data_IF_924027275365
#
_entry.id   IF_924027275365
#
_cell.length_a   1.000
_cell.length_b   1.000
_cell.length_c   1.000
_cell.angle_alpha   90.00
_cell.angle_beta   90.00
_cell.angle_gamma   90.00
#
_symmetry.space_group_name_H-M   'P 1'
#
loop_
_entity.id
_entity.type
_entity.pdbx_description
1 polymer ?
#
# COMPACT_ATOMS: atom_id res chain seq x y z
N UNK A 1 -31.41 48.84 16.04
CA UNK A 1 -31.44 48.09 16.97
C UNK A 1 -30.44 46.83 16.52
N UNK A 2 -29.65 46.11 17.10
CA UNK A 2 -28.63 44.84 16.26
C UNK A 2 -29.21 43.75 16.46
N UNK A 3 -29.01 42.86 15.41
CA UNK A 3 -29.40 41.33 15.98
C UNK A 3 -27.80 40.93 15.63
N UNK A 4 -27.40 40.66 16.55
CA UNK A 4 -26.10 40.04 16.43
C UNK A 4 -25.71 39.14 15.33
N UNK A 5 -24.57 39.15 14.09
CA UNK A 5 -24.38 38.43 13.60
C UNK A 5 -24.20 36.91 14.47
N UNK A 6 -24.61 35.93 14.21
CA UNK A 6 -24.02 34.51 15.32
C UNK A 6 -23.33 33.96 14.25
N UNK A 7 -21.36 33.78 15.13
CA UNK A 7 -20.40 33.41 14.53
C UNK A 7 -20.83 32.61 13.94
N UNK A 8 -19.84 32.39 12.34
CA UNK A 8 -19.55 30.98 12.32
C UNK A 8 -18.50 30.32 13.02
N UNK A 9 -19.74 29.00 13.14
CA UNK A 9 -18.49 27.80 14.00
C UNK A 9 -17.94 27.41 12.54
N UNK A 10 -16.62 27.59 13.06
CA UNK A 10 -15.66 26.60 12.15
C UNK A 10 -15.88 25.29 12.66
N UNK A 11 -16.61 24.89 10.69
CA UNK A 11 -16.40 23.54 10.39
C UNK A 11 -14.92 22.87 10.53
N UNK A 12 -14.63 22.63 11.70
CA UNK A 12 -13.36 21.50 11.81
C UNK A 12 -13.54 20.67 10.52
N UNK A 13 -12.72 20.84 9.49
CA UNK A 13 -12.56 20.02 8.56
C UNK A 13 -12.61 18.39 8.81
N UNK A 14 -13.94 17.59 8.44
CA UNK A 14 -13.75 16.39 8.43
C UNK A 14 -12.69 16.00 7.62
N UNK A 15 -12.00 15.04 8.00
CA UNK A 15 -10.80 14.30 6.40
C UNK A 15 -10.74 12.58 7.13
N UNK A 16 -10.92 12.15 6.20
CA UNK A 16 -10.02 10.66 6.19
C UNK A 16 -8.62 10.30 6.01
N UNK A 17 -8.10 9.95 7.43
CA UNK A 17 -6.76 9.79 7.08
C UNK A 17 -6.88 7.98 6.35
N UNK A 18 -6.60 8.05 5.32
CA UNK A 18 -6.19 6.67 4.32
C UNK A 18 -5.23 5.69 4.46
N UNK A 19 -4.45 6.42 4.90
CA UNK A 19 -3.11 5.78 4.67
C UNK A 19 -2.71 5.38 6.49
N UNK A 20 -3.40 5.69 7.55
CA UNK A 20 -3.67 5.12 9.11
C UNK A 20 -4.66 4.19 8.44
N UNK A 21 -5.75 3.93 8.14
CA UNK A 21 -6.84 3.01 7.83
C UNK A 21 -6.28 2.35 6.98
N UNK A 22 -5.52 2.12 6.24
CA UNK A 22 -4.39 1.09 5.31
C UNK A 22 -3.47 0.50 5.98
N UNK A 23 -2.98 1.17 6.70
CA UNK A 23 -2.17 0.75 7.62
C UNK A 23 -2.36 -0.37 8.40
N UNK A 24 -3.74 0.07 9.80
CA UNK A 24 -4.11 -0.83 10.68
C UNK A 24 -5.00 -2.12 9.73
N UNK A 25 -5.25 -2.01 8.36
CA UNK A 25 -5.76 -3.24 7.74
C UNK A 25 -4.69 -4.05 7.79
N UNK A 26 -3.18 -3.25 7.18
CA UNK A 26 -2.78 -4.48 6.61
C UNK A 26 -1.83 -5.43 8.04
N UNK A 27 -1.49 -4.28 8.96
CA UNK A 27 -1.17 -4.73 10.15
C UNK A 27 -2.33 -5.92 10.71
N UNK A 28 -3.38 -5.88 11.10
CA UNK A 28 -4.39 -7.02 11.30
C UNK A 28 -4.54 -8.11 10.39
N UNK A 29 -4.30 -7.94 8.96
CA UNK A 29 -3.65 -8.95 8.18
C UNK A 29 -2.70 -10.30 8.06
N UNK A 30 -1.79 -9.02 8.90
CA UNK A 30 -0.48 -9.65 8.85
C UNK A 30 -0.02 -10.10 9.89
N UNK A 31 -0.97 -9.92 11.31
CA UNK A 31 -1.29 -10.66 12.09
C UNK A 31 -1.99 -12.21 12.28
N UNK A 32 -3.10 -11.87 11.68
CA UNK A 32 -4.14 -13.04 11.72
C UNK A 32 -3.85 -14.13 10.45
N UNK A 33 -3.16 -14.01 9.55
CA UNK A 33 -2.88 -14.85 8.00
C UNK A 33 -1.68 -14.96 8.14
N UNK A 34 -1.46 -16.75 8.55
CA UNK A 34 -0.65 -17.26 8.28
C UNK A 34 0.72 -17.18 7.47
N UNK A 35 0.00 -16.87 5.90
CA UNK A 35 1.07 -16.16 5.19
C UNK A 35 1.68 -15.29 4.97
N UNK A 36 0.85 -14.28 6.07
CA UNK A 36 1.58 -12.69 5.75
C UNK A 36 2.26 -12.55 7.47
N UNK A 37 2.37 -13.50 8.29
CA UNK A 37 2.90 -13.58 9.64
C UNK A 37 4.86 -13.00 9.74
N UNK A 38 5.11 -13.38 8.26
CA UNK A 38 6.79 -12.70 8.28
C UNK A 38 6.38 -11.17 8.12
N UNK A 39 6.15 -10.54 7.79
CA UNK A 39 5.67 -9.26 6.93
C UNK A 39 5.02 -8.01 8.65
N UNK A 40 6.43 -7.17 9.29
CA UNK A 40 6.31 -5.95 9.49
C UNK A 40 6.10 -5.35 9.19
N UNK A 41 4.51 -4.61 9.46
CA UNK A 41 4.49 -3.30 9.12
C UNK A 41 4.97 -1.83 9.48
N UNK A 42 5.79 -1.96 10.98
CA UNK A 42 6.39 -0.39 10.82
C UNK A 42 7.38 -0.43 9.75
N UNK A 43 8.17 -1.13 8.96
CA UNK A 43 9.10 -1.16 7.73
C UNK A 43 8.18 -1.32 6.52
N UNK A 44 6.96 -1.38 6.26
CA UNK A 44 6.12 -0.78 5.03
C UNK A 44 5.43 -0.03 4.88
N UNK A 45 5.74 1.91 4.84
CA UNK A 45 5.16 2.55 4.80
C UNK A 45 4.15 2.72 4.25
N UNK A 46 2.14 2.68 4.47
CA UNK A 46 1.60 2.64 3.87
C UNK A 46 1.47 4.34 3.02
N UNK A 47 1.66 4.65 1.85
CA UNK A 47 1.23 5.81 0.70
C UNK A 47 0.39 5.93 -0.15
N UNK A 48 0.04 7.33 -0.62
CA UNK A 48 -0.78 6.68 -1.58
C UNK A 48 -0.56 7.77 -2.29
N UNK A 49 -0.74 7.88 -4.06
CA UNK A 49 -0.77 8.72 -5.15
C UNK A 49 -2.16 9.43 -5.71
N UNK A 50 -2.16 10.07 -6.02
CA UNK A 50 -3.49 10.46 -6.80
C UNK A 50 -3.18 10.64 -8.21
N UNK A 51 -4.41 9.75 -9.48
CA UNK A 51 -3.87 9.47 -10.59
C UNK A 51 -4.81 10.47 -11.12
N UNK A 52 -4.40 11.08 -12.61
CA UNK A 52 -5.33 12.56 -13.27
C UNK A 52 -6.34 11.65 -14.17
N UNK A 53 -6.77 10.43 -13.68
CA UNK A 53 -7.89 9.79 -15.05
C UNK A 53 -8.60 8.92 -13.57
N UNK A 54 -10.28 8.46 -13.11
CA UNK A 54 -10.63 7.88 -12.70
C UNK A 54 -10.77 6.33 -12.79
N UNK A 55 -10.54 6.13 -14.07
CA UNK A 55 -10.75 4.70 -14.92
C UNK A 55 -10.07 3.39 -14.29
N UNK A 56 -11.07 2.85 -14.05
CA UNK A 56 -10.48 1.36 -13.40
C UNK A 56 -9.13 0.67 -14.10
N UNK A 57 -8.99 0.84 -15.30
CA UNK A 57 -8.02 0.25 -15.85
C UNK A 57 -6.77 0.82 -15.71
N UNK A 58 -5.92 0.38 -14.61
CA UNK A 58 -4.50 0.60 -14.54
C UNK A 58 -4.18 0.01 -13.14
N UNK A 59 -2.78 0.60 -12.84
CA UNK A 59 -1.80 0.29 -11.25
C UNK A 59 -3.01 0.91 -10.34
N UNK A 60 -3.82 -0.07 -9.52
CA UNK A 60 -4.43 0.05 -8.07
C UNK A 60 -3.69 -0.06 -7.21
N UNK A 61 -2.59 -0.58 -6.72
CA UNK A 61 -2.00 -0.53 -5.79
C UNK A 61 0.08 -1.17 -6.26
N UNK A 62 0.55 -0.61 -5.75
CA UNK A 62 2.09 -1.24 -5.97
C UNK A 62 3.18 -1.40 -4.79
N UNK A 63 3.39 -2.39 -4.21
CA UNK A 63 4.67 -2.37 -3.50
C UNK A 63 5.86 -2.33 -3.83
N UNK A 64 7.04 -1.26 -3.13
CA UNK A 64 7.96 -1.11 -4.04
C UNK A 64 9.10 -1.07 -3.06
N UNK A 65 10.13 -2.40 -3.53
CA UNK A 65 10.90 -3.01 -2.69
C UNK A 65 12.35 -2.03 -2.75
N UNK A 66 13.03 -1.81 -1.29
CA UNK A 66 13.82 -1.14 -1.15
C UNK A 66 15.24 -1.73 -0.68
N UNK A 67 15.39 -3.12 -0.93
CA UNK A 67 16.97 -3.67 -1.86
C UNK A 67 16.54 -4.41 -2.96
N UNK A 68 17.48 -4.66 -2.91
CA UNK A 68 18.25 -5.71 -4.49
C UNK A 68 17.30 -7.18 -4.23
N UNK A 69 18.37 -8.08 -4.97
CA UNK A 69 18.07 -9.72 -4.73
C UNK A 69 18.40 -9.75 -3.42
N UNK A 70 18.17 -10.91 -3.73
CA UNK A 70 18.15 -11.30 -2.13
C UNK A 70 18.59 -10.91 -0.41
N UNK A 71 18.18 -9.47 -0.64
CA UNK A 71 17.79 -8.21 0.37
C UNK A 71 19.04 -7.48 0.27
N UNK A 72 20.23 -7.32 -0.70
CA UNK A 72 21.43 -6.99 -0.91
C UNK A 72 21.05 -5.11 -1.09
N UNK A 73 21.79 -4.63 -0.30
CA UNK A 73 21.80 -2.95 -0.48
C UNK A 73 22.17 -2.49 -1.18
N UNK A 74 23.28 -3.38 -2.22
CA UNK A 74 23.81 -2.50 -3.76
C UNK A 74 24.12 -3.78 -4.73
N UNK A 75 23.97 -3.61 -5.94
CA UNK A 75 23.19 -4.58 -7.08
C UNK A 75 24.44 -3.51 -7.97
N UNK A 76 25.04 -4.76 -9.31
CA UNK A 76 25.82 -4.40 -10.05
C UNK A 76 24.91 -4.62 -11.21
N UNK A 77 24.49 -3.02 -11.74
CA UNK A 77 23.82 -3.26 -13.07
C UNK A 77 24.92 -2.18 -14.33
N UNK A 78 24.93 -2.96 -15.72
CA UNK A 78 25.70 -2.37 -16.45
C UNK A 78 26.80 -1.53 -16.23
N UNK A 79 27.84 -2.42 -15.21
CA UNK A 79 29.25 -2.54 -14.87
C UNK A 79 29.26 -1.67 -13.94
N UNK A 80 28.06 -0.64 -13.35
CA UNK A 80 27.95 0.63 -12.19
C UNK A 80 27.29 -0.72 -11.20
N UNK A 81 27.88 0.00 -9.94
CA UNK A 81 27.01 -0.42 -8.67
C UNK A 81 25.67 0.63 -8.15
N UNK A 82 24.97 0.32 -7.95
CA UNK A 82 23.97 0.58 -7.41
C UNK A 82 23.14 0.55 -5.95
N UNK A 83 22.67 1.98 -5.62
CA UNK A 83 22.11 1.54 -4.33
C UNK A 83 20.38 2.02 -4.26
N UNK A 84 19.82 1.89 -3.54
CA UNK A 84 17.93 2.01 -3.58
C UNK A 84 18.66 3.42 -2.72
N UNK A 85 17.85 4.79 -2.70
CA UNK A 85 18.02 5.79 -1.05
C UNK A 85 17.20 5.41 -0.28
N UNK A 86 17.51 5.28 0.79
CA UNK A 86 17.27 5.05 2.23
C UNK A 86 15.77 5.87 2.24
N UNK A 87 14.72 5.08 2.77
CA UNK A 87 13.92 5.67 3.24
C UNK A 87 13.63 5.64 5.11
N UNK A 88 13.47 6.94 5.68
CA UNK A 88 13.07 6.70 6.95
C UNK A 88 11.42 7.31 7.04
N UNK A 89 10.48 6.32 7.99
CA UNK A 89 9.69 6.51 8.44
C UNK A 89 9.38 5.98 10.28
N UNK A 90 9.06 7.09 10.79
CA UNK A 90 8.70 7.09 12.36
C UNK A 90 9.69 6.69 12.75
N UNK A 91 11.08 7.20 12.27
CA UNK A 91 12.54 6.48 13.34
C UNK A 91 12.99 4.95 12.80
N UNK A 92 11.89 4.43 11.75
CA UNK A 92 12.40 3.42 10.99
C UNK A 92 13.07 3.33 9.92
N UNK A 93 13.63 2.59 9.42
CA UNK A 93 13.89 2.63 7.95
C UNK A 93 13.27 1.31 7.55
N UNK A 94 12.29 2.21 6.03
CA UNK A 94 11.82 1.31 5.24
C UNK A 94 12.14 0.06 4.47
N UNK A 95 11.64 -0.96 4.95
CA UNK A 95 12.34 -1.96 3.58
C UNK A 95 11.27 -2.02 2.49
N UNK A 96 9.88 -1.66 2.34
CA UNK A 96 9.08 -2.02 1.38
C UNK A 96 8.35 -0.83 1.30
N UNK A 97 7.54 0.16 0.08
CA UNK A 97 6.67 1.02 0.35
C UNK A 97 5.13 0.72 -0.15
N UNK A 98 4.25 0.16 0.36
CA UNK A 98 2.51 0.52 -0.13
C UNK A 98 2.29 1.48 -0.54
N UNK A 99 2.23 1.38 -2.33
CA UNK A 99 1.46 2.72 -2.83
C UNK A 99 -0.12 2.51 -3.12
N UNK A 100 -1.08 3.02 -2.71
CA UNK A 100 -2.15 2.76 -3.47
C UNK A 100 -2.73 4.25 -4.19
N UNK A 101 -3.33 4.00 -5.19
CA UNK A 101 -3.48 5.10 -6.51
C UNK A 101 -5.07 5.17 -5.93
N UNK A 102 -5.40 6.13 -5.71
CA UNK A 102 -6.66 6.95 -5.67
C UNK A 102 -7.02 8.06 -7.50
N UNK A 103 -8.14 8.22 -7.59
CA UNK A 103 -9.30 7.19 -6.85
C UNK A 103 -9.51 5.85 -7.47
N UNK A 104 -8.62 5.36 -8.48
CA UNK A 104 -8.81 4.19 -8.88
C UNK A 104 -8.86 3.17 -7.74
N UNK A 105 -8.21 2.65 -7.09
CA UNK A 105 -8.40 1.82 -6.18
C UNK A 105 -9.81 1.85 -5.08
N UNK A 106 -9.75 3.02 -4.77
CA UNK A 106 -11.02 2.82 -4.16
C UNK A 106 -12.74 2.92 -4.82
N UNK A 107 -12.66 2.87 -5.96
CA UNK A 107 -13.50 2.82 -7.11
C UNK A 107 -13.56 1.29 -7.50
N UNK A 108 -12.89 0.40 -7.17
CA UNK A 108 -13.00 -1.19 -7.57
C UNK A 108 -14.19 -1.45 -6.26
N UNK A 109 -14.45 -2.71 -6.52
CA UNK A 109 -15.76 -3.27 -5.93
C UNK A 109 -15.10 -3.76 -4.04
N UNK A 110 -15.63 -3.94 -3.04
CA UNK A 110 -15.12 -4.15 -1.99
C UNK A 110 -14.00 -5.19 -2.18
N UNK A 111 -14.64 -6.67 -3.30
CA UNK A 111 -14.00 -7.74 -2.78
C UNK A 111 -12.91 -7.79 -4.10
N UNK A 112 -12.89 -6.84 -5.13
CA UNK A 112 -11.30 -6.76 -5.50
C UNK A 112 -10.74 -5.32 -4.77
N UNK A 113 -11.12 -4.95 -3.97
CA UNK A 113 -9.99 -4.21 -3.15
C UNK A 113 -9.22 -5.06 -2.02
N UNK A 114 -9.94 -5.62 -1.61
CA UNK A 114 -9.62 -6.92 -0.87
C UNK A 114 -8.05 -7.29 -1.52
N UNK A 115 -8.70 -8.24 -2.76
CA UNK A 115 -7.85 -8.84 -3.50
C UNK A 115 -6.57 -7.88 -3.99
N UNK A 116 -6.46 -7.06 -3.87
CA UNK A 116 -5.42 -5.77 -4.43
C UNK A 116 -4.52 -5.49 -3.06
N UNK A 117 -5.18 -5.57 -1.87
CA UNK A 117 -4.59 -5.51 -0.66
C UNK A 117 -3.49 -6.95 -0.50
N UNK A 118 -4.61 -8.06 -0.81
CA UNK A 118 -3.35 -9.15 -0.15
C UNK A 118 -2.81 -9.44 -1.39
N UNK A 119 -2.84 -9.10 -2.71
CA UNK A 119 -2.23 -9.19 -3.76
C UNK A 119 -0.51 -8.24 -3.70
N UNK A 120 -0.68 -7.62 -3.13
CA UNK A 120 0.63 -6.39 -2.65
C UNK A 120 1.31 -6.77 -1.68
N UNK A 121 0.63 -7.42 -0.72
CA UNK A 121 1.21 -7.63 0.52
C UNK A 121 1.74 -9.15 0.29
N UNK A 122 1.34 -10.09 -0.79
CA UNK A 122 1.73 -11.05 -0.97
C UNK A 122 3.54 -11.47 -1.95
N UNK A 123 3.91 -10.02 -2.94
CA UNK A 123 5.12 -9.70 -3.08
C UNK A 123 6.09 -9.48 -2.03
N UNK A 124 5.58 -9.14 -0.83
CA UNK A 124 6.25 -9.02 0.20
C UNK A 124 7.54 -10.72 0.32
N UNK A 125 8.70 -10.35 0.13
CA UNK A 125 9.26 -11.60 0.50
C UNK A 125 9.54 -11.95 1.89
N UNK A 126 9.36 -13.86 1.47
CA UNK A 126 8.87 -14.68 2.95
C UNK A 126 10.22 -14.34 4.02
N UNK A 127 11.35 -14.26 3.31
CA UNK A 127 12.33 -13.53 4.40
C UNK A 127 12.34 -12.08 4.85
N UNK A 128 11.55 -10.97 4.51
CA UNK A 128 11.64 -10.04 4.62
C UNK A 128 12.51 -9.07 4.91
N UNK A 129 13.15 -9.18 3.75
CA UNK A 129 14.31 -8.41 3.11
C UNK A 129 14.85 -7.37 2.40
N UNK A 130 13.31 -6.74 2.32
CA UNK A 130 13.57 -5.81 1.24
C UNK A 130 13.38 -6.09 0.04
N UNK A 131 13.36 -7.07 -0.64
CA UNK A 131 13.52 -7.84 -1.74
C UNK A 131 11.75 -8.20 -2.08
N UNK A 132 11.39 -8.33 -3.72
CA UNK A 132 10.43 -9.32 -3.46
C UNK A 132 10.01 -10.59 -3.75
N UNK A 133 8.77 -11.43 -3.26
CA UNK A 133 8.47 -12.39 -3.50
C UNK A 133 9.50 -13.31 -4.66
N UNK A 134 10.42 -13.19 -5.07
CA UNK A 134 10.39 -14.48 -6.21
C UNK A 134 10.23 -15.60 -6.25
N UNK A 135 9.91 -16.11 -7.76
CA UNK A 135 9.25 -17.81 -7.47
C UNK A 135 10.77 -18.30 -8.54
N UNK A 136 10.94 -19.25 -8.95
CA UNK A 136 11.78 -20.20 -9.82
C UNK A 136 11.53 -20.02 -10.91
N UNK A 137 12.47 -19.53 -11.54
CA UNK A 137 12.38 -19.30 -13.22
C UNK A 137 12.70 -18.04 -13.90
N UNK A 138 12.87 -17.87 -15.23
CA UNK A 138 13.24 -16.70 -15.68
C UNK A 138 12.17 -15.25 -15.71
N UNK A 139 11.01 -15.54 -15.17
CA UNK A 139 10.27 -14.08 -15.62
C UNK A 139 10.03 -13.75 -14.20
N UNK A 140 10.56 -12.69 -13.40
CA UNK A 140 11.02 -12.42 -12.37
C UNK A 140 10.34 -11.46 -12.02
N UNK A 141 9.12 -10.96 -13.19
CA UNK A 141 8.19 -9.73 -13.04
C UNK A 141 6.91 -10.35 -14.45
N UNK A 142 5.84 -10.47 -13.18
CA UNK A 142 4.03 -10.60 -14.06
C UNK A 142 4.22 -10.53 -14.86
N UNK A 143 4.25 -11.85 -15.79
CA UNK A 143 3.33 -11.67 -17.10
C UNK A 143 2.86 -13.82 -17.20
N UNK A 144 3.31 -14.34 -16.51
CA UNK A 144 3.12 -15.62 -16.60
C UNK A 144 1.68 -16.63 -16.10
N UNK A 145 1.44 -15.72 -14.65
CA UNK A 145 0.19 -16.65 -14.27
C UNK A 145 -0.64 -16.00 -13.19
N UNK A 146 -1.03 -14.72 -13.59
CA UNK A 146 -1.94 -13.76 -13.16
C UNK A 146 -3.17 -14.37 -12.70
N UNK A 147 -3.84 -15.51 -13.33
CA UNK A 147 -5.26 -15.92 -12.97
C UNK A 147 -5.13 -16.51 -11.92
N UNK A 148 -3.83 -17.67 -11.65
CA UNK A 148 -3.85 -18.53 -11.00
C UNK A 148 -3.53 -17.89 -9.26
N UNK A 149 -2.76 -16.84 -9.72
CA UNK A 149 -2.42 -15.53 -8.49
C UNK A 149 -3.49 -14.88 -7.82
N UNK A 150 -4.38 -14.38 -9.24
CA UNK A 150 -5.17 -13.61 -8.17
C UNK A 150 -6.23 -14.47 -7.51
N UNK A 151 -6.64 -15.52 -8.14
CA UNK A 151 -7.65 -16.84 -7.68
C UNK A 151 -6.70 -17.18 -6.26
N UNK A 152 -5.37 -17.35 -5.95
CA UNK A 152 -5.18 -17.56 -4.25
C UNK A 152 -5.64 -16.10 -3.39
N UNK A 153 -5.29 -15.13 -4.39
CA UNK A 153 -5.52 -13.63 -3.64
C UNK A 153 -6.99 -13.53 -2.89
N UNK A 154 -7.70 -14.17 -3.70
CA UNK A 154 -9.07 -13.89 -3.73
C UNK A 154 -9.73 -15.08 -2.59
N UNK A 155 -8.91 -16.43 -2.40
CA UNK A 155 -9.22 -17.24 -1.09
C UNK A 155 -8.68 -16.81 0.00
N UNK A 156 -7.29 -15.89 -0.01
CA UNK A 156 -6.81 -15.54 1.01
C UNK A 156 -7.36 -14.57 1.66
N UNK A 157 -8.12 -13.57 0.35
CA UNK A 157 -9.02 -12.27 1.11
C UNK A 157 -10.38 -12.96 1.72
N UNK A 158 -11.16 -13.90 1.19
CA UNK A 158 -11.84 -14.98 2.23
C UNK A 158 -11.58 -15.46 3.14
N UNK A 159 -10.54 -16.19 3.23
CA UNK A 159 -10.41 -16.78 4.39
C UNK A 159 -10.58 -15.69 5.59
N UNK A 160 -9.39 -14.37 5.65
CA UNK A 160 -9.77 -13.76 6.38
C UNK A 160 -10.37 -12.58 6.91
N UNK A 161 -11.70 -12.94 5.70
CA UNK A 161 -13.20 -12.21 5.93
C UNK A 161 -13.64 -13.27 6.83
N UNK A 162 -13.71 -14.36 6.37
CA UNK A 162 -14.73 -15.60 7.13
C UNK A 162 -13.72 -15.86 8.84
N UNK A 163 -12.73 -15.75 8.85
CA UNK A 163 -12.24 -15.36 9.99
C UNK A 163 -12.71 -14.36 10.95
N UNK A 164 -13.56 -13.72 10.83
CA UNK A 164 -14.45 -12.31 11.78
C UNK A 164 -13.20 -11.28 11.53
N UNK A 165 -12.96 -10.88 9.92
CA UNK A 165 -11.98 -9.72 10.27
C UNK A 165 -12.97 -8.23 11.23
N UNK A 166 -11.98 -7.38 11.83
CA UNK A 166 -12.86 -6.66 12.49
C UNK A 166 -13.38 -4.98 11.82
N UNK A 167 -15.07 -5.19 11.97
CA UNK A 167 -15.87 -4.82 10.86
C UNK A 167 -15.33 -2.79 10.90
N UNK A 168 -14.37 -2.22 11.76
CA UNK A 168 -14.25 -0.88 11.62
C UNK A 168 -12.69 -1.11 10.84
N UNK A 169 -12.07 -1.72 10.36
CA UNK A 169 -11.12 -2.02 9.57
C UNK A 169 -10.87 -2.02 8.14
N UNK A 170 -12.13 -2.73 8.21
CA UNK A 170 -12.70 -2.86 6.27
C UNK A 170 -14.12 -2.04 5.84
N UNK A 171 -14.85 -1.25 6.47
CA UNK A 171 -15.90 -0.77 6.20
C UNK A 171 -15.55 0.49 5.43
N UNK A 172 -14.23 1.31 5.30
CA UNK A 172 -14.15 2.43 4.29
C UNK A 172 -13.80 1.69 3.34
N UNK A 173 -13.63 -0.01 2.72
CA UNK A 173 -13.38 0.02 1.84
C UNK A 173 -14.91 -0.46 1.26
N UNK A 174 -15.60 -0.30 1.82
CA UNK A 174 -17.31 -0.47 1.14
C UNK A 174 -17.17 0.95 0.82
N UNK A 175 -16.70 1.46 0.57
CA UNK A 175 -16.95 3.19 -0.04
C UNK A 175 -16.15 3.23 -1.35
N UNK A 176 -16.74 3.46 -2.97
CA UNK A 176 -15.89 4.22 -3.76
C UNK A 176 -15.61 5.75 -2.97
N UNK A 177 -14.31 5.79 -3.70
CA UNK A 177 -13.88 7.41 -3.75
C UNK A 177 -14.47 8.48 -3.36
N UNK A 178 -15.80 9.00 -3.99
CA UNK A 178 -16.72 9.96 -3.72
C UNK A 178 -17.48 9.65 -2.87
N UNK A 179 -17.77 8.58 -2.55
CA UNK A 179 -18.67 8.04 -1.28
C UNK A 179 -18.44 8.15 -0.05
N UNK A 180 -17.01 7.96 0.22
CA UNK A 180 -15.82 8.16 1.10
C UNK A 180 -16.00 9.15 1.72
N UNK A 181 -15.90 10.03 0.52
CA UNK A 181 -15.57 12.04 0.78
C UNK A 181 -16.95 12.36 0.78
N UNK A 182 -18.01 11.91 0.50
CA UNK A 182 -19.29 12.07 1.08
C UNK A 182 -19.58 11.87 2.48
N UNK A 183 -19.02 10.92 3.05
CA UNK A 183 -19.44 10.39 4.46
C UNK A 183 -18.52 10.35 5.34
N UNK A 184 -16.75 10.91 5.05
CA UNK A 184 -16.14 10.93 5.77
C UNK A 184 -15.28 12.82 5.68
N UNK A 185 -15.38 13.10 4.84
CA UNK A 185 -14.74 14.37 4.05
C UNK A 185 -13.67 14.17 3.31
N UNK A 186 -12.69 15.18 3.25
CA UNK A 186 -11.46 15.05 2.52
C UNK A 186 -10.24 13.81 2.97
N UNK A 187 -10.15 13.23 1.93
CA UNK A 187 -9.02 11.69 2.20
C UNK A 187 -7.83 12.20 2.11
N UNK A 188 -7.07 12.01 2.98
CA UNK A 188 -5.54 12.47 3.37
C UNK A 188 -5.02 11.41 3.83
N UNK A 189 -3.48 11.82 3.96
CA UNK A 189 -2.77 10.44 4.40
C UNK A 189 -1.29 10.69 3.65
N UNK A 190 -0.07 10.21 4.34
CA UNK A 190 1.40 10.08 3.95
C UNK A 190 1.48 9.90 2.84
N UNK A 191 2.82 11.16 2.07
CA UNK A 191 3.09 11.10 0.96
C UNK A 191 4.54 10.90 0.82
N UNK A 192 4.95 9.88 0.22
CA UNK A 192 6.42 9.36 0.39
C UNK A 192 6.89 9.59 -1.31
N UNK A 193 8.22 10.26 -1.42
CA UNK A 193 8.89 10.34 -3.09
C UNK A 193 9.19 8.94 -3.38
N UNK A 194 8.69 8.84 -4.53
CA UNK A 194 9.33 7.85 -5.73
C UNK A 194 10.56 7.44 -4.99
N UNK A 195 11.37 6.45 -4.07
CA UNK A 195 13.11 6.62 -4.06
C UNK A 195 13.75 5.95 -5.18
N UNK A 196 14.77 7.10 -5.22
CA UNK A 196 15.78 6.94 -6.27
C UNK A 196 16.75 5.69 -6.26
N UNK A 197 17.38 5.56 -7.57
CA UNK A 197 18.44 4.37 -7.67
C UNK A 197 19.49 5.54 -7.51
N UNK A 198 20.43 5.20 -6.92
CA UNK A 198 21.39 5.86 -6.53
C UNK A 198 22.79 5.24 -6.86
N UNK A 199 23.85 5.85 -7.95
CA UNK A 199 25.26 5.49 -8.08
C UNK A 199 25.77 5.36 -6.78
N UNK A 200 26.25 4.35 -6.27
CA UNK A 200 27.18 3.90 -5.40
C UNK A 200 28.54 4.99 -4.83
N UNK A 201 28.63 5.18 -6.58
CA UNK A 201 29.63 6.38 -6.28
C UNK A 201 29.12 8.35 -5.56
N UNK A 202 27.98 8.03 -5.59
CA UNK A 202 26.93 9.04 -5.28
C UNK A 202 26.74 9.66 -4.50
N UNK A 203 26.61 8.43 -3.36
CA UNK A 203 26.40 8.29 -2.16
C UNK A 203 27.00 9.39 -1.34
N UNK A 204 26.56 10.77 -1.03
CA UNK A 204 27.44 12.06 0.18
C UNK A 204 27.34 10.66 1.21
#
# INVERSE_FOLDING_TARGET
MNFRRIGRVNSVAQHFDFCRAMTALCEDICRRHPEFRHVRMPEVPVTFSQTRSPVEWGIQARLTPLRFEGGASVERRRGRLWTVQRVTHQGREALYILTFFLPRFLNLSFEEKMITVFHELYHISPQFNGDIRRFGGACYMHTGSQKGYDRQMAVFAKEYLQAQAPEELVRFLRFSFPELQAHCGHVVGLRISIPRLIPLDKVA
#
